data_IF_763127321253
#
_entry.id   IF_763127321253
#
_cell.length_a   1.000
_cell.length_b   1.000
_cell.length_c   1.000
_cell.angle_alpha   90.00
_cell.angle_beta   90.00
_cell.angle_gamma   90.00
#
_symmetry.space_group_name_H-M   'P 1'
#
loop_
_entity.id
_entity.type
_entity.pdbx_description
1 polymer ?
#
# COMPACT_ATOMS: atom_id res chain seq x y z
N UNK A 1 4.44 25.03 11.00
CA UNK A 1 3.60 25.54 11.27
C UNK A 1 3.36 26.37 10.12
N UNK A 2 2.20 26.45 9.71
CA UNK A 2 2.13 27.18 8.15
C UNK A 2 1.67 28.30 8.59
N UNK A 3 2.26 29.40 7.96
CA UNK A 3 1.52 31.01 7.99
C UNK A 3 -0.11 31.02 7.37
N UNK A 4 -0.80 32.18 8.05
CA UNK A 4 -2.05 32.39 7.33
C UNK A 4 -2.32 32.35 6.16
N UNK A 5 -3.01 32.04 5.19
CA UNK A 5 -2.94 32.00 4.07
C UNK A 5 -2.06 30.51 3.28
N UNK A 6 -1.60 29.71 4.26
CA UNK A 6 -0.62 29.20 3.67
C UNK A 6 -1.32 27.64 3.47
N UNK A 7 -1.09 26.78 2.44
CA UNK A 7 -1.61 25.64 2.05
C UNK A 7 -1.09 24.31 2.25
N UNK A 8 -1.71 23.25 2.40
CA UNK A 8 -1.35 21.64 2.85
C UNK A 8 -1.64 21.04 1.69
N UNK A 9 -0.58 20.18 1.63
CA UNK A 9 -0.63 19.16 -0.09
C UNK A 9 0.20 17.90 0.77
N UNK A 10 -1.06 16.68 0.46
CA UNK A 10 -0.76 16.23 1.51
C UNK A 10 -1.07 14.93 0.40
N UNK A 11 -0.08 13.79 -0.13
CA UNK A 11 -0.25 12.75 -1.31
C UNK A 11 -0.31 11.33 -0.10
N UNK A 12 -1.00 10.36 -0.42
CA UNK A 12 -0.93 9.29 0.08
C UNK A 12 -1.42 7.81 -0.44
N UNK A 13 -0.80 6.96 -0.15
CA UNK A 13 -1.37 5.73 -1.14
C UNK A 13 -1.91 4.87 0.00
N UNK A 14 -3.04 4.12 -0.40
CA UNK A 14 -3.42 2.71 0.32
C UNK A 14 -2.43 2.05 0.10
N UNK A 15 -1.98 1.20 1.07
CA UNK A 15 -0.88 0.12 1.32
C UNK A 15 -1.45 -1.15 1.00
N UNK A 16 -3.19 -1.14 1.12
CA UNK A 16 -3.22 -2.76 0.32
C UNK A 16 -4.43 -2.36 -0.90
N UNK A 17 -4.19 -3.39 -2.19
CA UNK A 17 -4.47 -3.05 -2.82
C UNK A 17 -6.26 -4.07 -2.99
N UNK A 18 -7.27 -3.44 -3.77
CA UNK A 18 -8.64 -3.86 -3.62
C UNK A 18 -8.58 -5.16 -4.71
N UNK A 19 -7.78 -5.19 -5.35
CA UNK A 19 -7.62 -6.34 -6.90
C UNK A 19 -6.06 -6.95 -6.90
N UNK A 20 -6.42 -8.07 -5.94
CA UNK A 20 -5.36 -8.66 -5.89
C UNK A 20 -5.14 -10.25 -5.96
N UNK A 21 -4.47 -10.48 -6.78
CA UNK A 21 -4.29 -12.44 -7.32
C UNK A 21 -4.42 -13.00 -5.61
N UNK A 22 -4.93 -14.61 -5.82
CA UNK A 22 -4.74 -14.96 -4.62
C UNK A 22 -3.35 -14.86 -3.98
N UNK A 23 -1.72 -14.68 -4.65
CA UNK A 23 -0.53 -15.44 -3.72
C UNK A 23 -0.48 -14.09 -3.46
N UNK A 24 -0.68 -12.68 -4.14
CA UNK A 24 -0.44 -11.67 -4.24
C UNK A 24 -1.16 -11.08 -2.72
N UNK A 25 -2.73 -11.58 -2.66
CA UNK A 25 -3.16 -11.00 -1.61
C UNK A 25 -2.75 -11.88 -0.16
N UNK A 26 -2.18 -13.83 -0.21
CA UNK A 26 -2.05 -13.88 0.53
C UNK A 26 -0.69 -13.10 1.36
N UNK A 27 0.09 -12.53 0.68
CA UNK A 27 1.01 -11.31 0.92
C UNK A 27 0.66 -10.27 1.64
N UNK A 28 -0.38 -9.67 0.70
CA UNK A 28 -1.03 -8.06 1.25
C UNK A 28 -1.73 -8.19 2.92
N UNK A 29 -2.13 -9.54 2.79
CA UNK A 29 -2.80 -9.88 4.72
C UNK A 29 -1.48 -10.04 5.52
N UNK A 30 -0.92 -10.78 4.94
CA UNK A 30 0.41 -10.66 6.26
C UNK A 30 1.31 -9.66 6.64
N UNK A 31 1.36 -9.06 5.53
CA UNK A 31 1.49 -7.28 5.63
C UNK A 31 0.53 -6.56 6.33
N UNK A 32 -0.31 -6.77 6.20
CA UNK A 32 -1.60 -6.11 6.88
C UNK A 32 -1.47 -6.61 8.28
N UNK A 33 -1.94 -7.40 8.77
CA UNK A 33 -1.36 -8.10 10.20
C UNK A 33 -0.33 -7.65 10.75
N UNK A 34 0.92 -7.30 10.22
CA UNK A 34 1.84 -6.52 10.49
C UNK A 34 2.01 -5.51 11.00
N UNK A 35 0.96 -4.75 10.08
CA UNK A 35 0.94 -3.28 10.53
C UNK A 35 0.02 -3.42 11.16
N UNK A 36 -1.15 -3.88 11.48
CA UNK A 36 -2.00 -4.11 12.63
C UNK A 36 -1.50 -4.49 13.56
N UNK A 37 -0.73 -5.30 14.14
CA UNK A 37 0.08 -5.52 15.19
C UNK A 37 1.25 -4.36 15.90
N UNK A 38 1.54 -3.47 15.10
CA UNK A 38 2.52 -2.28 15.23
C UNK A 38 1.54 -1.03 15.37
N UNK A 39 0.42 -1.18 15.47
CA UNK A 39 -0.52 0.19 15.13
C UNK A 39 -0.95 1.50 14.32
N UNK A 40 -0.30 0.80 13.25
CA UNK A 40 -0.25 1.49 11.71
C UNK A 40 -1.49 1.17 10.59
N UNK A 41 -1.80 2.42 10.81
CA UNK A 41 -3.11 2.87 9.82
C UNK A 41 -3.11 2.23 8.47
N UNK A 42 -3.55 1.50 7.99
CA UNK A 42 -3.63 0.67 6.59
C UNK A 42 -4.61 1.14 5.79
N UNK A 43 -5.72 2.33 6.19
CA UNK A 43 -6.63 3.21 5.62
C UNK A 43 -6.39 4.42 5.57
N UNK A 44 -5.53 5.28 5.91
CA UNK A 44 -5.14 6.40 5.99
C UNK A 44 -6.31 7.40 5.03
N UNK A 45 -5.49 6.73 3.44
CA UNK A 45 -6.26 7.52 2.62
C UNK A 45 -7.73 8.24 2.97
N UNK A 46 -8.75 6.90 3.09
CA UNK A 46 -9.74 7.78 3.51
C UNK A 46 -10.60 8.01 4.73
N UNK A 47 -9.66 8.56 5.35
CA UNK A 47 -9.83 9.03 6.84
C UNK A 47 -8.89 10.51 6.48
N UNK A 48 -8.16 10.76 5.96
CA UNK A 48 -7.43 12.04 5.68
C UNK A 48 -7.86 13.13 5.63
N UNK A 49 -8.75 13.06 5.22
CA UNK A 49 -9.76 14.37 4.89
C UNK A 49 -10.75 14.30 5.81
N UNK A 50 -11.38 13.85 6.72
CA UNK A 50 -11.78 14.05 7.86
C UNK A 50 -11.37 14.46 8.82
N UNK A 51 -9.73 13.63 8.82
CA UNK A 51 -9.04 14.14 9.91
C UNK A 51 -8.31 15.84 10.06
N UNK A 52 -8.61 16.24 8.61
CA UNK A 52 -7.99 17.74 8.30
C UNK A 52 -9.55 18.76 8.49
N UNK A 53 -10.92 17.82 8.73
CA UNK A 53 -11.86 18.79 8.48
C UNK A 53 -12.21 19.26 10.08
N UNK A 54 -12.00 17.58 10.77
CA UNK A 54 -11.99 17.78 12.26
C UNK A 54 -11.26 18.43 13.15
N UNK A 55 -9.89 18.93 12.66
CA UNK A 55 -9.25 20.40 13.14
C UNK A 55 -9.70 21.56 13.07
N UNK A 56 -10.65 21.82 12.14
CA UNK A 56 -11.01 23.31 11.86
C UNK A 56 -10.38 24.18 11.68
N UNK A 57 -9.19 24.32 11.33
CA UNK A 57 -8.23 25.04 10.68
C UNK A 57 -7.61 25.20 9.62
N UNK A 58 -8.21 24.57 8.36
CA UNK A 58 -8.24 24.79 7.00
C UNK A 58 -9.70 24.81 6.57
N UNK A 59 -9.58 26.08 5.49
CA UNK A 59 -10.63 26.16 4.37
C UNK A 59 -10.47 25.32 2.99
N UNK A 60 -11.31 25.72 2.03
CA UNK A 60 -11.44 24.78 1.20
C UNK A 60 -10.31 23.28 0.67
N UNK A 61 -10.86 22.71 1.46
CA UNK A 61 -10.61 21.32 1.77
C UNK A 61 -10.87 20.61 0.64
N UNK A 62 -9.41 20.17 -0.17
CA UNK A 62 -10.11 19.60 -1.56
C UNK A 62 -9.30 18.28 -1.30
N UNK A 63 -10.00 16.96 -1.83
CA UNK A 63 -9.74 15.77 -1.85
C UNK A 63 -9.96 15.09 -3.23
N UNK A 64 -8.64 14.21 -4.00
CA UNK A 64 -8.64 13.29 -4.99
C UNK A 64 -8.16 12.30 -4.91
N UNK A 65 -8.87 11.07 -4.99
CA UNK A 65 -8.60 9.92 -5.24
C UNK A 65 -8.46 9.68 -6.57
N UNK A 66 -7.17 8.69 -6.76
CA UNK A 66 -6.25 8.18 -7.57
C UNK A 66 -6.45 7.16 -7.52
N UNK A 67 -7.06 6.00 -9.12
CA UNK A 67 -6.57 4.68 -9.01
C UNK A 67 -5.72 4.54 -9.85
N UNK A 68 -4.64 3.50 -9.22
CA UNK A 68 -3.31 2.86 -9.96
C UNK A 68 -4.09 1.55 -10.47
N UNK A 69 -3.38 1.10 -11.67
CA UNK A 69 -3.34 -0.23 -12.50
C UNK A 69 -2.74 -0.94 -12.42
N UNK A 70 -1.86 -2.00 -11.57
CA UNK A 70 -0.68 -2.82 -11.83
C UNK A 70 -0.94 -4.04 -12.92
N UNK A 71 0.13 -4.16 -13.38
CA UNK A 71 0.29 -5.63 -14.60
C UNK A 71 0.79 -5.18 -15.68
N UNK A 72 1.06 -5.54 -16.69
CA UNK A 72 1.28 -5.73 -18.08
C UNK A 72 0.17 -4.66 -19.22
N UNK A 73 -0.62 -5.06 -18.67
CA UNK A 73 -2.37 -4.10 -19.63
C UNK A 73 -2.02 -2.69 -18.79
N UNK A 74 -1.92 -2.36 -17.98
CA UNK A 74 -1.78 -0.64 -17.39
C UNK A 74 -0.11 -0.06 -17.98
N UNK A 75 0.44 -1.13 -19.32
CA UNK A 75 1.40 -0.25 -19.54
C UNK A 75 2.86 -0.44 -18.72
N UNK A 76 3.72 0.07 -19.11
CA UNK A 76 5.26 0.70 -18.78
C UNK A 76 4.53 0.75 -17.01
N UNK A 77 3.92 1.64 -16.08
CA UNK A 77 3.92 2.29 -15.35
C UNK A 77 3.44 1.17 -14.38
N UNK A 78 2.14 0.38 -14.71
CA UNK A 78 1.74 -0.69 -13.98
C UNK A 78 2.59 -1.91 -13.79
N UNK A 79 3.69 -1.99 -15.15
CA UNK A 79 4.61 -2.96 -14.84
C UNK A 79 5.44 -2.33 -14.01
N UNK A 80 6.09 -1.63 -13.81
CA UNK A 80 6.92 -0.79 -12.82
C UNK A 80 6.12 -0.93 -11.28
N UNK A 81 5.06 -0.57 -11.52
CA UNK A 81 4.49 -0.66 -9.99
C UNK A 81 4.00 -2.13 -9.59
N UNK A 82 4.27 -2.57 -10.31
CA UNK A 82 4.28 -4.59 -9.86
C UNK A 82 5.45 -5.36 -9.43
N UNK A 83 6.88 -4.86 -10.68
CA UNK A 83 8.25 -5.14 -10.18
C UNK A 83 8.43 -4.01 -8.65
N UNK A 84 7.80 -3.16 -8.25
CA UNK A 84 7.98 -2.17 -7.16
C UNK A 84 7.39 -2.88 -5.67
N UNK A 85 6.32 -3.64 -5.93
CA UNK A 85 5.27 -4.41 -4.87
C UNK A 85 6.08 -5.34 -4.61
N UNK A 86 6.47 -6.09 -5.44
CA UNK A 86 7.35 -7.46 -5.29
C UNK A 86 9.06 -7.10 -4.87
N UNK A 87 9.31 -5.92 -5.03
CA UNK A 87 10.88 -5.43 -4.54
C UNK A 87 10.50 -5.38 -2.72
N UNK A 88 9.06 -4.89 -2.59
CA UNK A 88 8.58 -4.27 -1.30
C UNK A 88 9.12 -5.83 -0.60
N UNK A 89 8.30 -6.84 -0.92
CA UNK A 89 7.73 -7.70 -0.17
C UNK A 89 9.56 -8.50 -0.20
N UNK A 90 9.89 -8.81 -1.33
CA UNK A 90 11.39 -9.62 -0.99
C UNK A 90 12.01 -8.53 0.06
N UNK A 91 12.39 -7.11 0.07
CA UNK A 91 12.87 -6.77 0.98
C UNK A 91 12.48 -6.71 2.38
N UNK A 92 10.63 -7.10 2.19
CA UNK A 92 10.38 -7.68 4.09
C UNK A 92 10.54 -9.07 4.34
N UNK A 93 11.05 -9.74 3.36
CA UNK A 93 11.31 -11.46 3.78
C UNK A 93 10.80 -11.64 4.93
N UNK A 94 11.94 -11.25 5.85
CA UNK A 94 12.29 -11.67 7.56
C UNK A 94 11.09 -11.37 8.16
N UNK A 95 10.04 -10.22 7.83
CA UNK A 95 9.14 -10.11 8.50
C UNK A 95 7.81 -10.95 8.14
N UNK A 96 7.56 -11.19 6.83
CA UNK A 96 6.60 -12.31 5.92
C UNK A 96 7.00 -13.42 6.05
N UNK A 97 7.60 -13.92 6.16
CA UNK A 97 8.02 -15.74 6.15
C UNK A 97 8.02 -16.03 7.52
N UNK A 98 7.80 -15.59 8.88
CA UNK A 98 7.50 -16.02 9.63
C UNK A 98 5.42 -15.88 10.05
N UNK A 99 5.52 -14.84 9.39
CA UNK A 99 3.71 -14.57 9.53
C UNK A 99 3.12 -15.64 8.93
N UNK A 100 3.77 -16.26 7.35
CA UNK A 100 3.48 -16.60 6.14
C UNK A 100 3.34 -18.36 7.04
N UNK A 101 4.30 -18.88 7.62
CA UNK A 101 4.97 -19.99 7.97
C UNK A 101 5.24 -20.53 6.62
N UNK A 102 5.92 -20.55 6.14
CA UNK A 102 6.62 -21.11 4.67
C UNK A 102 8.17 -21.19 4.80
N UNK A 103 8.71 -21.72 4.12
CA UNK A 103 10.26 -21.75 3.78
C UNK A 103 10.44 -20.63 2.91
N UNK A 104 12.14 -20.45 3.20
CA UNK A 104 12.08 -19.55 2.33
C UNK A 104 12.29 -19.65 0.90
N UNK A 105 12.78 -21.03 0.30
CA UNK A 105 12.45 -21.88 -0.97
C UNK A 105 10.88 -21.92 -1.42
N UNK A 106 9.97 -21.71 -0.52
CA UNK A 106 8.75 -21.41 -0.80
C UNK A 106 8.02 -20.21 -0.95
N UNK A 107 8.93 -19.22 -0.26
CA UNK A 107 8.42 -17.87 -0.25
C UNK A 107 8.69 -17.28 -1.46
N UNK A 108 10.45 -17.56 -1.96
CA UNK A 108 11.01 -17.42 -3.50
C UNK A 108 9.78 -17.46 -4.40
N UNK A 109 9.26 -19.00 -4.47
CA UNK A 109 8.37 -19.30 -5.47
C UNK A 109 6.99 -18.47 -5.31
N UNK A 110 6.71 -18.40 -4.35
CA UNK A 110 5.56 -17.82 -4.44
C UNK A 110 5.79 -15.87 -4.91
N UNK A 111 7.16 -15.16 -4.87
CA UNK A 111 7.29 -14.16 -5.48
C UNK A 111 7.24 -14.58 -7.23
N UNK A 112 7.76 -15.35 -7.72
CA UNK A 112 7.57 -16.01 -8.64
C UNK A 112 6.26 -15.69 -9.57
N UNK A 113 5.29 -16.52 -8.24
CA UNK A 113 3.99 -16.36 -8.97
C UNK A 113 3.05 -15.23 -8.69
N UNK A 114 3.31 -14.37 -8.28
CA UNK A 114 2.99 -12.99 -8.06
C UNK A 114 3.38 -12.45 -9.16
N UNK A 115 4.49 -12.97 -9.94
CA UNK A 115 5.21 -11.80 -10.69
C UNK A 115 3.82 -12.30 -12.47
N UNK A 116 3.14 -13.05 -12.35
CA UNK A 116 2.99 -14.13 -13.42
C UNK A 116 1.36 -13.71 -13.31
N UNK A 117 0.59 -13.10 -11.79
CA UNK A 117 -0.58 -12.27 -11.69
C UNK A 117 -0.97 -10.87 -12.39
#
# INVERSE_FOLDING_TARGET
MLKPGGYLELMECNVLSERLGPTSFKFASALKNIFDQRGLETKMVSKLKSYIEQQGQFEEIKDEIKHLSGGSEAGKLGQALNDDIISVFKNVEVLLVPDLQVTPEEYEKDLKDIKQE
#
